data_IF_228696009848
#
_entry.id   IF_228696009848
#
_cell.length_a   1.000
_cell.length_b   1.000
_cell.length_c   1.000
_cell.angle_alpha   90.00
_cell.angle_beta   90.00
_cell.angle_gamma   90.00
#
_symmetry.space_group_name_H-M   'P 1'
#
loop_
_entity.id
_entity.type
_entity.pdbx_description
1 polymer ?
#
# COMPACT_ATOMS: atom_id res chain seq x y z
N UNK A 1 -38.69 31.38 18.59
CA UNK A 1 -37.40 30.58 19.26
C UNK A 1 -37.43 29.63 20.52
N UNK A 2 -37.34 28.23 20.27
CA UNK A 2 -36.98 27.66 21.23
C UNK A 2 -36.39 25.60 20.53
N UNK A 3 -35.36 26.52 19.98
CA UNK A 3 -34.21 24.89 19.47
C UNK A 3 -33.14 24.72 20.56
N UNK A 4 -33.72 24.78 21.72
CA UNK A 4 -32.15 24.57 22.69
C UNK A 4 -32.70 23.55 23.36
N UNK A 5 -33.68 22.48 23.31
CA UNK A 5 -33.78 20.76 24.64
C UNK A 5 -33.21 19.57 23.79
N UNK A 6 -32.89 20.17 21.94
CA UNK A 6 -32.21 18.49 21.45
C UNK A 6 -30.98 18.38 21.99
N UNK A 7 -30.10 19.57 22.20
CA UNK A 7 -29.00 19.38 22.31
C UNK A 7 -27.73 18.58 23.80
N UNK A 8 -28.02 18.51 24.32
CA UNK A 8 -28.15 17.82 25.58
C UNK A 8 -28.00 16.27 25.46
N UNK A 9 -28.76 15.88 24.70
CA UNK A 9 -28.81 14.60 24.61
C UNK A 9 -27.29 13.45 23.63
N UNK A 10 -27.04 14.47 22.64
CA UNK A 10 -25.96 14.19 22.06
C UNK A 10 -24.57 14.43 22.79
N UNK A 11 -24.51 15.14 23.85
CA UNK A 11 -22.91 14.86 24.46
C UNK A 11 -22.95 13.49 25.67
N UNK A 12 -24.10 12.50 24.99
CA UNK A 12 -23.64 11.17 26.00
C UNK A 12 -23.62 9.94 25.31
N UNK A 13 -23.61 10.33 23.69
CA UNK A 13 -23.03 8.97 23.03
C UNK A 13 -22.54 8.80 21.65
N UNK A 14 -21.08 9.87 21.91
CA UNK A 14 -20.38 9.82 20.77
C UNK A 14 -18.52 9.01 21.34
N UNK A 15 -19.06 7.92 21.91
CA UNK A 15 -18.80 6.88 20.93
C UNK A 15 -17.25 7.05 20.80
N UNK A 16 -16.00 6.94 21.64
CA UNK A 16 -14.53 7.02 21.46
C UNK A 16 -14.16 7.17 20.06
N UNK A 17 -13.77 8.35 19.78
CA UNK A 17 -12.60 8.66 18.66
C UNK A 17 -11.26 7.35 18.96
N UNK A 18 -11.55 6.35 19.31
CA UNK A 18 -10.05 5.94 19.32
C UNK A 18 -10.46 4.52 18.71
N UNK A 19 -11.43 4.44 17.77
CA UNK A 19 -11.92 3.34 17.29
C UNK A 19 -11.89 3.55 15.35
N UNK A 20 -11.65 4.84 15.38
CA UNK A 20 -11.90 5.56 13.93
C UNK A 20 -10.37 5.53 13.15
N UNK A 21 -9.20 5.12 14.18
CA UNK A 21 -8.15 5.20 13.86
C UNK A 21 -7.27 3.79 12.51
N UNK A 22 -8.12 3.11 13.09
CA UNK A 22 -7.51 1.44 12.68
C UNK A 22 -7.86 0.95 11.48
N UNK A 23 -8.75 1.76 10.49
CA UNK A 23 -9.41 1.31 9.12
C UNK A 23 -9.21 2.40 8.03
N UNK A 24 -8.22 3.54 7.93
CA UNK A 24 -7.80 4.35 6.96
C UNK A 24 -6.54 4.24 6.36
N UNK A 25 -5.95 3.35 6.87
CA UNK A 25 -4.62 3.34 6.02
C UNK A 25 -3.70 2.05 5.75
N UNK A 26 -5.36 1.78 4.30
CA UNK A 26 -4.53 0.66 3.45
C UNK A 26 -3.98 1.72 2.25
N UNK A 27 -4.26 2.75 2.01
CA UNK A 27 -4.23 3.23 0.71
C UNK A 27 -3.91 4.69 0.75
N UNK A 28 -3.33 4.90 2.36
CA UNK A 28 -2.11 6.48 1.98
C UNK A 28 -1.05 6.15 1.24
N UNK A 29 -0.66 7.25 0.17
CA UNK A 29 0.63 7.04 0.06
C UNK A 29 1.56 6.77 0.10
N UNK A 30 1.97 7.04 1.23
CA UNK A 30 3.24 6.42 2.12
C UNK A 30 3.00 4.49 2.40
N UNK A 31 1.69 4.15 2.54
CA UNK A 31 1.20 2.43 2.56
C UNK A 31 1.62 2.06 1.36
N UNK A 32 1.17 2.77 0.06
CA UNK A 32 1.37 2.21 -1.35
C UNK A 32 3.06 2.57 -1.64
N UNK A 33 3.37 3.05 -1.42
CA UNK A 33 4.86 3.17 -1.60
C UNK A 33 6.09 2.58 -0.33
N UNK A 34 5.61 2.19 0.39
CA UNK A 34 6.02 1.03 1.46
C UNK A 34 5.85 -0.48 0.52
N UNK A 35 4.53 -0.59 0.15
CA UNK A 35 4.73 -1.73 -0.72
C UNK A 35 5.46 -2.04 -1.57
N UNK A 36 5.29 -0.81 -2.86
CA UNK A 36 6.66 -1.03 -3.51
C UNK A 36 7.23 -1.20 -3.16
N UNK A 37 8.61 -0.56 -2.38
CA UNK A 37 9.64 -0.73 -2.06
C UNK A 37 9.80 -2.27 -1.73
N UNK A 38 9.04 -2.77 -0.29
CA UNK A 38 8.81 -4.31 -0.24
C UNK A 38 9.09 -4.73 -1.59
N UNK A 39 8.37 -4.47 -2.61
CA UNK A 39 7.62 -5.36 -3.49
C UNK A 39 9.47 -5.72 -4.65
N UNK A 40 10.26 -4.53 -3.92
CA UNK A 40 11.40 -4.88 -4.87
C UNK A 40 12.57 -5.35 -4.39
N UNK A 41 12.76 -5.67 -2.99
CA UNK A 41 13.52 -6.15 -1.88
C UNK A 41 13.07 -7.02 -2.34
N UNK A 42 11.95 -7.81 -2.26
CA UNK A 42 11.62 -9.66 -2.16
C UNK A 42 11.70 -9.75 -3.30
N UNK A 43 11.49 -8.89 -4.81
CA UNK A 43 11.80 -9.14 -6.02
C UNK A 43 13.16 -9.65 -6.20
N UNK A 44 14.24 -8.90 -5.75
CA UNK A 44 15.24 -8.51 -5.89
C UNK A 44 15.87 -10.22 -5.16
N UNK A 45 15.42 -10.94 -4.22
CA UNK A 45 16.06 -12.43 -3.56
C UNK A 45 15.14 -13.37 -4.03
N UNK A 46 13.96 -13.16 -4.25
CA UNK A 46 12.92 -14.79 -4.96
C UNK A 46 13.33 -14.57 -6.30
N UNK A 47 13.79 -13.62 -7.20
CA UNK A 47 13.39 -13.21 -8.58
C UNK A 47 12.43 -13.85 -9.32
N UNK A 48 11.05 -13.52 -8.81
CA UNK A 48 10.01 -14.34 -9.39
C UNK A 48 8.74 -13.48 -8.64
N UNK A 49 7.94 -12.90 -9.83
CA UNK A 49 6.67 -11.26 -9.62
C UNK A 49 5.44 -12.45 -8.71
N UNK A 50 5.14 -13.63 -9.23
CA UNK A 50 3.91 -14.39 -8.56
C UNK A 50 4.55 -14.67 -6.99
N UNK A 51 5.79 -14.91 -6.69
CA UNK A 51 6.00 -15.63 -5.56
C UNK A 51 6.11 -14.01 -4.61
N UNK A 52 6.50 -13.25 -5.14
CA UNK A 52 6.64 -11.73 -4.28
C UNK A 52 5.25 -10.99 -4.06
N UNK A 53 4.40 -11.40 -5.30
CA UNK A 53 2.96 -10.91 -5.17
C UNK A 53 1.99 -11.80 -4.41
N UNK A 54 2.32 -12.77 -3.76
CA UNK A 54 1.98 -13.77 -2.88
C UNK A 54 2.21 -13.05 -1.99
N UNK A 55 3.91 -12.98 -1.87
CA UNK A 55 4.53 -12.93 -0.23
C UNK A 55 3.92 -11.49 0.32
N UNK A 56 3.11 -10.64 -0.52
CA UNK A 56 3.07 -9.36 -0.15
C UNK A 56 1.19 -8.74 0.12
N UNK A 57 1.23 -10.46 -0.31
CA UNK A 57 -0.52 -10.11 -0.35
C UNK A 57 -1.06 -8.98 -1.31
N UNK A 58 -0.82 -9.17 -2.61
CA UNK A 58 -1.35 -8.00 -3.77
C UNK A 58 -1.63 -8.52 -4.81
N UNK A 59 -2.41 -8.56 -5.85
CA UNK A 59 -2.84 -9.13 -6.79
C UNK A 59 -1.65 -8.69 -8.03
N UNK A 60 -1.46 -9.66 -9.24
CA UNK A 60 -0.42 -9.56 -9.80
C UNK A 60 -0.81 -7.90 -10.92
N UNK A 61 -2.41 -8.20 -11.08
CA UNK A 61 -2.66 -6.96 -11.50
C UNK A 61 -2.01 -5.91 -10.40
N UNK A 62 -2.43 -5.55 -9.51
CA UNK A 62 -1.76 -4.47 -8.84
C UNK A 62 -0.45 -3.99 -9.08
N UNK A 63 0.35 -4.99 -9.32
CA UNK A 63 1.53 -4.91 -9.85
C UNK A 63 1.86 -4.56 -11.41
N UNK A 64 0.94 -4.96 -12.17
CA UNK A 64 1.15 -4.39 -14.02
C UNK A 64 0.67 -2.99 -13.22
N UNK A 65 -0.42 -2.39 -12.79
CA UNK A 65 -1.26 -0.97 -12.67
C UNK A 65 -0.05 -0.17 -12.34
N UNK A 66 1.02 -0.69 -11.28
CA UNK A 66 2.16 0.16 -10.61
C UNK A 66 3.30 -0.04 -12.05
N UNK A 67 3.04 -0.69 -12.54
CA UNK A 67 4.38 -0.59 -13.93
C UNK A 67 3.71 0.17 -15.38
N UNK A 68 2.50 0.38 -15.35
CA UNK A 68 1.42 1.25 -15.90
C UNK A 68 1.52 2.33 -15.33
N UNK A 69 1.37 2.88 -14.16
CA UNK A 69 1.20 4.11 -13.95
C UNK A 69 2.51 5.20 -13.39
N UNK A 70 3.32 4.25 -12.55
CA UNK A 70 4.52 4.56 -12.03
C UNK A 70 5.80 4.38 -12.77
N UNK A 71 6.32 5.50 -13.79
CA UNK A 71 7.69 5.09 -14.33
C UNK A 71 8.85 5.05 -13.99
N UNK A 72 8.81 5.53 -12.35
CA UNK A 72 9.94 5.41 -11.17
C UNK A 72 9.92 4.15 -11.02
N UNK A 73 8.81 3.41 -10.59
CA UNK A 73 8.94 1.84 -10.06
C UNK A 73 8.96 0.69 -11.48
N UNK A 74 8.86 1.58 -12.37
CA UNK A 74 9.37 0.50 -13.34
C UNK A 74 10.64 0.75 -13.79
N UNK A 75 11.29 2.08 -13.79
CA UNK A 75 12.72 1.99 -13.61
C UNK A 75 13.38 0.86 -12.92
N UNK A 76 13.04 1.13 -11.69
CA UNK A 76 13.68 0.33 -10.55
C UNK A 76 13.61 -1.33 -11.01
N UNK A 77 12.31 -1.47 -11.05
CA UNK A 77 12.35 -2.88 -11.40
C UNK A 77 12.80 -3.08 -12.70
N UNK A 78 13.15 -2.51 -13.61
CA UNK A 78 14.19 -3.20 -14.88
C UNK A 78 15.26 -2.98 -13.95
N UNK A 79 16.07 -2.13 -13.88
CA UNK A 79 17.24 -2.00 -13.25
C UNK A 79 17.69 -3.29 -12.19
N UNK A 80 16.80 -3.91 -11.62
CA UNK A 80 16.75 -5.38 -10.53
C UNK A 80 16.94 -6.22 -11.35
N UNK A 81 16.21 -6.34 -12.46
CA UNK A 81 16.37 -7.23 -13.44
C UNK A 81 17.68 -7.21 -14.07
N UNK A 82 18.02 -6.41 -15.15
CA UNK A 82 19.14 -6.59 -15.18
C UNK A 82 20.63 -6.68 -14.44
N UNK A 83 20.54 -6.30 -13.37
CA UNK A 83 21.44 -6.26 -12.38
C UNK A 83 21.14 -8.06 -12.09
N UNK A 84 19.97 -8.64 -11.80
CA UNK A 84 20.25 -10.11 -11.93
C UNK A 84 20.65 -11.24 -12.74
N UNK A 85 20.47 -10.37 -14.13
CA UNK A 85 21.37 -11.21 -15.18
C UNK A 85 22.81 -11.15 -15.25
N UNK A 86 23.69 -9.51 -14.92
CA UNK A 86 24.75 -9.21 -14.90
C UNK A 86 25.81 -9.83 -13.88
N UNK A 87 24.97 -10.73 -13.18
CA UNK A 87 25.61 -11.77 -11.91
C UNK A 87 25.75 -13.71 -12.15
N UNK A 88 25.35 -13.89 -13.39
CA UNK A 88 25.11 -15.26 -13.98
C UNK A 88 26.17 -15.67 -15.63
N UNK A 89 27.68 -14.55 -15.48
CA UNK A 89 28.26 -14.56 -16.54
C UNK A 89 29.78 -14.37 -15.91
#
# INVERSE_FOLDING_TARGET
MYLNRKYNEFNRKTLRTEDIQNRQHANTIEAVTKRKLDFLIIYALVKSVSKTCEYIGIKDQTHYQWLRKDLAFKRDFCKIQKNSNENNE
#
